data_IF_971999798632
#
_entry.id   IF_971999798632
#
_cell.length_a   1.000
_cell.length_b   1.000
_cell.length_c   1.000
_cell.angle_alpha   90.00
_cell.angle_beta   90.00
_cell.angle_gamma   90.00
#
_symmetry.space_group_name_H-M   'P 1'
#
loop_
_entity.id
_entity.type
_entity.pdbx_description
1 polymer ?
#
# COMPACT_ATOMS: atom_id res chain seq x y z
N UNK A 1 -10.77 -60.77 21.77
CA UNK A 1 -11.26 -59.38 22.00
C UNK A 1 -9.79 -58.82 22.74
N UNK A 2 -8.93 -57.97 22.14
CA UNK A 2 -7.94 -57.47 22.63
C UNK A 2 -8.09 -56.46 23.16
N UNK A 3 -7.80 -55.43 24.53
CA UNK A 3 -8.28 -54.55 24.85
C UNK A 3 -7.16 -53.70 24.78
N UNK A 4 -6.67 -52.38 24.65
CA UNK A 4 -6.01 -51.82 24.06
C UNK A 4 -6.25 -50.34 25.42
N UNK A 5 -5.05 -50.04 26.10
CA UNK A 5 -5.65 -48.56 26.87
C UNK A 5 -5.19 -47.87 26.02
N UNK A 6 -6.22 -46.41 25.32
CA UNK A 6 -5.84 -45.30 24.73
C UNK A 6 -5.17 -44.13 25.44
N UNK A 7 -3.72 -44.18 24.87
CA UNK A 7 -2.94 -43.46 25.52
C UNK A 7 -3.26 -42.16 25.78
N UNK A 8 -3.46 -41.26 26.65
CA UNK A 8 -4.27 -39.79 26.77
C UNK A 8 -2.98 -38.82 27.29
N UNK A 9 -3.20 -37.48 27.11
CA UNK A 9 -2.21 -36.44 26.89
C UNK A 9 -2.13 -36.06 28.32
N UNK A 10 -3.08 -36.63 29.31
CA UNK A 10 -3.11 -36.16 30.78
C UNK A 10 -1.96 -36.46 31.61
N UNK A 11 -1.20 -35.37 32.38
CA UNK A 11 0.00 -35.59 33.05
C UNK A 11 1.74 -34.99 31.09
N UNK A 12 0.80 -35.14 30.41
CA UNK A 12 1.95 -34.97 29.36
C UNK A 12 3.06 -33.16 29.28
N UNK A 13 3.86 -33.28 29.32
CA UNK A 13 5.10 -32.34 29.17
C UNK A 13 4.55 -31.66 27.97
N UNK A 14 5.32 -30.31 28.12
CA UNK A 14 5.35 -29.71 26.68
C UNK A 14 5.97 -29.87 25.63
N UNK A 15 6.83 -30.68 25.88
CA UNK A 15 7.18 -31.43 24.21
C UNK A 15 7.06 -32.23 23.70
N UNK A 16 6.24 -32.89 24.69
CA UNK A 16 5.38 -34.36 24.64
C UNK A 16 3.81 -33.63 23.75
N UNK A 17 3.07 -32.55 24.06
CA UNK A 17 2.22 -31.73 23.34
C UNK A 17 2.91 -31.31 21.79
N UNK A 18 4.03 -30.49 22.11
CA UNK A 18 4.55 -29.83 20.75
C UNK A 18 4.94 -31.38 19.81
N UNK A 19 4.99 -32.21 20.07
CA UNK A 19 5.40 -33.46 19.09
C UNK A 19 4.31 -33.72 18.80
N UNK A 20 2.92 -34.06 19.86
CA UNK A 20 2.05 -34.66 19.13
C UNK A 20 0.99 -33.86 18.05
N UNK A 21 1.21 -32.42 18.34
CA UNK A 21 1.15 -31.44 17.13
C UNK A 21 1.34 -32.14 15.99
N UNK A 22 2.97 -32.13 15.58
CA UNK A 22 3.83 -32.03 14.85
C UNK A 22 3.54 -33.44 13.95
N UNK A 23 3.50 -34.35 14.54
CA UNK A 23 2.47 -36.01 14.25
C UNK A 23 1.09 -36.30 13.84
N UNK A 24 0.33 -35.29 14.42
CA UNK A 24 -0.61 -34.67 13.84
C UNK A 24 -0.98 -33.95 12.51
N UNK A 25 0.03 -33.11 12.24
CA UNK A 25 -0.14 -32.68 11.39
C UNK A 25 0.55 -33.59 10.10
N UNK A 26 1.30 -34.09 10.36
CA UNK A 26 2.32 -34.98 9.69
C UNK A 26 0.90 -36.16 8.93
N UNK A 27 0.47 -36.35 9.86
CA UNK A 27 -0.53 -37.37 9.51
C UNK A 27 -1.55 -36.98 8.55
N UNK A 28 -1.54 -35.74 8.22
CA UNK A 28 -2.61 -35.26 7.90
C UNK A 28 -2.01 -34.36 6.18
N UNK A 29 -0.93 -34.59 6.47
CA UNK A 29 -0.04 -34.74 5.25
C UNK A 29 0.00 -32.65 4.86
N UNK A 30 -0.20 -31.92 6.27
CA UNK A 30 0.32 -30.56 5.89
C UNK A 30 1.07 -30.13 7.04
N UNK A 31 1.09 -29.07 6.83
CA UNK A 31 2.45 -28.23 7.64
C UNK A 31 2.04 -27.50 8.48
N UNK A 32 0.66 -28.01 9.07
CA UNK A 32 -0.34 -27.10 9.91
C UNK A 32 -1.59 -27.93 10.37
N UNK A 33 -1.86 -27.62 11.45
CA UNK A 33 -3.67 -28.16 11.97
C UNK A 33 -4.39 -27.45 12.39
N UNK A 34 -5.38 -27.32 12.20
CA UNK A 34 -6.17 -27.17 13.35
C UNK A 34 -6.67 -27.25 14.31
N UNK A 35 -7.69 -26.80 14.90
CA UNK A 35 -8.14 -27.14 16.41
C UNK A 35 -9.35 -28.59 15.91
N UNK A 36 -9.93 -28.52 15.04
CA UNK A 36 -11.09 -29.70 14.71
C UNK A 36 -10.22 -30.69 13.78
N UNK A 37 -8.89 -30.58 13.12
CA UNK A 37 -8.43 -31.64 13.17
C UNK A 37 -7.87 -32.56 14.29
N UNK A 38 -6.69 -31.38 15.03
CA UNK A 38 -6.48 -32.32 16.11
C UNK A 38 -7.36 -33.30 17.17
N UNK A 39 -9.07 -32.56 17.19
CA UNK A 39 -9.71 -33.03 18.06
C UNK A 39 -10.29 -34.47 17.09
N UNK A 40 -9.89 -34.79 15.85
CA UNK A 40 -10.41 -35.84 15.34
C UNK A 40 -9.42 -36.88 15.52
N UNK A 41 -7.56 -36.63 15.47
CA UNK A 41 -6.62 -37.58 15.62
C UNK A 41 -5.30 -37.50 16.76
N UNK A 42 -6.02 -36.28 17.51
CA UNK A 42 -5.21 -35.77 18.14
C UNK A 42 -5.74 -37.41 19.60
N UNK A 43 -4.79 -37.39 20.24
CA UNK A 43 -4.93 -37.98 22.07
C UNK A 43 -5.09 -37.27 22.81
N UNK A 44 -6.09 -35.59 22.23
CA UNK A 44 -6.66 -35.48 23.32
C UNK A 44 -7.55 -34.17 22.86
N UNK A 45 -7.72 -33.13 23.80
CA UNK A 45 -8.58 -32.66 23.86
C UNK A 45 -7.77 -30.76 22.86
N UNK A 46 -7.98 -30.43 21.96
CA UNK A 46 -7.63 -28.84 21.46
C UNK A 46 -7.29 -27.91 22.60
N UNK A 47 -8.42 -28.06 23.68
CA UNK A 47 -8.46 -27.13 25.09
C UNK A 47 -6.50 -27.23 26.02
N UNK A 48 -6.21 -28.60 25.43
CA UNK A 48 -5.63 -28.77 26.59
C UNK A 48 -3.86 -27.69 26.27
N UNK A 49 -3.55 -27.91 24.97
CA UNK A 49 -2.96 -27.50 23.95
C UNK A 49 -2.96 -25.74 24.24
N UNK A 50 -4.37 -25.16 24.30
CA UNK A 50 -4.43 -23.59 24.20
C UNK A 50 -3.99 -23.03 25.70
N UNK A 51 -4.77 -24.06 26.58
CA UNK A 51 -4.21 -23.61 28.48
C UNK A 51 -3.15 -23.58 28.41
N UNK A 52 -2.35 -24.78 28.06
CA UNK A 52 -1.17 -25.02 28.06
C UNK A 52 -0.12 -23.90 27.53
N UNK A 53 -0.45 -23.60 26.30
CA UNK A 53 0.90 -22.69 25.55
C UNK A 53 -0.16 -21.08 25.80
N UNK A 54 -1.10 -21.06 25.74
CA UNK A 54 -2.41 -19.76 25.82
C UNK A 54 -2.82 -19.66 24.52
N UNK A 55 -2.06 -20.08 23.44
CA UNK A 55 -2.92 -19.86 22.15
C UNK A 55 -2.92 -20.75 21.98
N UNK A 56 -3.78 -21.33 20.37
CA UNK A 56 -3.40 -22.22 19.26
C UNK A 56 -2.59 -21.69 18.54
N UNK A 57 -2.05 -20.61 17.93
CA UNK A 57 -1.21 -19.98 16.89
C UNK A 57 0.14 -19.89 17.85
N UNK A 58 0.17 -19.26 19.07
CA UNK A 58 1.06 -20.05 19.63
C UNK A 58 2.00 -21.16 19.65
N UNK A 59 1.07 -22.50 19.94
CA UNK A 59 1.31 -23.39 19.93
C UNK A 59 1.77 -24.14 18.93
N UNK A 60 1.36 -24.06 17.69
CA UNK A 60 1.78 -24.14 16.02
C UNK A 60 3.05 -23.55 16.19
N UNK A 61 3.48 -22.07 16.31
CA UNK A 61 4.83 -21.42 16.14
C UNK A 61 5.66 -22.14 17.41
N UNK A 62 5.43 -22.65 18.66
CA UNK A 62 6.45 -23.25 19.50
C UNK A 62 6.88 -25.13 18.61
N UNK A 63 5.59 -25.82 17.94
CA UNK A 63 5.40 -26.83 17.22
C UNK A 63 6.41 -26.61 15.90
N UNK A 64 6.58 -25.41 15.21
CA UNK A 64 7.42 -25.56 14.06
C UNK A 64 6.38 -25.50 12.89
N UNK A 65 5.38 -25.35 13.14
CA UNK A 65 3.78 -25.36 12.52
C UNK A 65 4.08 -23.93 12.08
N UNK A 66 2.77 -24.41 10.43
CA UNK A 66 2.81 -22.97 10.13
C UNK A 66 0.88 -22.73 10.68
N UNK A 67 0.74 -21.41 10.91
CA UNK A 67 -0.28 -20.69 11.89
C UNK A 67 -1.49 -21.42 10.56
N UNK A 68 -2.68 -21.86 11.62
CA UNK A 68 -3.33 -22.16 10.84
C UNK A 68 -4.53 -21.46 10.04
N UNK A 69 -4.55 -19.94 10.11
CA UNK A 69 -5.70 -19.44 10.67
C UNK A 69 -4.85 -17.91 9.74
N UNK A 70 -5.29 -17.01 8.87
CA UNK A 70 -4.44 -16.00 8.79
C UNK A 70 -4.59 -14.97 10.00
N UNK A 71 -3.56 -14.18 10.37
CA UNK A 71 -3.14 -13.26 11.44
C UNK A 71 -4.91 -12.64 12.04
N UNK A 72 -5.00 -12.66 13.12
CA UNK A 72 -6.17 -12.54 13.63
C UNK A 72 -5.90 -11.01 14.44
N UNK A 73 -6.68 -9.85 13.97
CA UNK A 73 -6.33 -8.60 14.41
C UNK A 73 -5.95 -7.84 13.99
N UNK A 74 -5.57 -7.80 12.23
CA UNK A 74 -4.83 -7.21 11.45
C UNK A 74 -5.24 -5.76 11.89
N UNK A 75 -4.00 -4.64 12.58
CA UNK A 75 -4.58 -3.16 11.92
C UNK A 75 -4.77 -2.79 10.47
N UNK A 76 -5.56 -1.32 10.87
CA UNK A 76 -5.72 -0.74 9.04
C UNK A 76 -4.22 0.03 8.20
N UNK A 77 -3.66 -0.29 9.42
CA UNK A 77 -1.94 0.37 8.99
C UNK A 77 -1.33 -0.68 8.62
N UNK A 78 -1.29 -1.86 9.22
CA UNK A 78 -1.00 -3.33 8.58
C UNK A 78 -1.35 -3.95 7.10
N UNK A 79 -2.54 -3.51 6.95
CA UNK A 79 -3.60 -3.74 5.56
C UNK A 79 -2.46 -2.79 4.78
N UNK A 80 -3.03 -1.60 5.15
CA UNK A 80 -2.38 -0.30 4.74
C UNK A 80 -0.60 -0.52 3.84
N UNK A 81 0.33 -0.91 4.96
CA UNK A 81 1.66 -1.30 4.29
C UNK A 81 1.54 -2.45 3.66
N UNK A 82 0.93 -3.38 3.51
CA UNK A 82 1.15 -4.64 2.94
C UNK A 82 0.41 -3.98 1.15
N UNK A 83 -0.29 -3.28 0.96
CA UNK A 83 -0.60 -2.46 0.17
C UNK A 83 0.30 -2.05 -0.42
N UNK A 84 0.91 -1.03 -0.05
CA UNK A 84 1.99 -0.22 0.06
C UNK A 84 3.01 -1.15 -0.85
N UNK A 85 3.04 -2.16 -0.62
CA UNK A 85 4.46 -3.35 -0.72
C UNK A 85 3.81 -3.56 -1.82
N UNK A 86 2.89 -4.02 -2.07
CA UNK A 86 2.39 -4.60 -3.38
C UNK A 86 1.97 -3.44 -4.59
N UNK A 87 1.92 -2.27 -4.10
CA UNK A 87 1.92 -1.47 -5.31
C UNK A 87 2.72 -1.02 -5.56
N UNK A 88 4.23 -0.85 -4.98
CA UNK A 88 5.52 -0.62 -4.98
C UNK A 88 6.45 -2.25 -5.35
N UNK A 89 5.83 -2.49 -5.41
CA UNK A 89 6.36 -4.16 -6.37
C UNK A 89 5.54 -4.03 -7.42
N UNK A 90 4.26 -4.03 -7.77
CA UNK A 90 3.96 -3.94 -9.24
C UNK A 90 4.20 -2.55 -10.15
N UNK A 91 4.30 -1.70 -9.38
CA UNK A 91 4.98 -0.45 -10.45
C UNK A 91 3.64 0.42 -10.82
N UNK A 92 2.77 0.16 -10.05
CA UNK A 92 1.00 0.55 -10.35
C UNK A 92 0.08 0.03 -9.59
N UNK A 93 -1.27 0.35 -9.94
CA UNK A 93 -2.45 0.49 -8.89
C UNK A 93 -2.59 -1.51 -9.14
N UNK A 94 -2.69 -2.22 -7.45
CA UNK A 94 -3.37 -3.44 -7.39
C UNK A 94 -4.47 -4.11 -7.81
N UNK A 95 -4.80 -4.42 -8.87
CA UNK A 95 -6.25 -4.98 -8.98
C UNK A 95 -6.33 -6.07 -7.99
N UNK A 96 -8.20 -6.20 -7.80
CA UNK A 96 -8.84 -7.26 -7.31
C UNK A 96 -7.97 -8.08 -6.61
N UNK A 97 -8.20 -9.09 -7.47
CA UNK A 97 -7.62 -10.37 -7.94
C UNK A 97 -5.60 -11.00 -7.14
N UNK A 98 -4.90 -9.27 -7.22
CA UNK A 98 -3.81 -9.74 -7.10
C UNK A 98 -3.12 -9.48 -5.95
N UNK A 99 -4.32 -9.00 -4.71
CA UNK A 99 -3.71 -8.86 -3.76
C UNK A 99 -4.07 -10.29 -3.23
N UNK A 100 -4.78 -11.35 -2.93
CA UNK A 100 -4.45 -12.29 -2.89
C UNK A 100 -3.50 -13.38 -3.27
N UNK A 101 -2.24 -12.67 -3.68
CA UNK A 101 -1.31 -13.39 -4.38
C UNK A 101 0.15 -12.88 -4.17
N UNK A 102 1.17 -13.54 -4.14
CA UNK A 102 2.66 -13.12 -4.17
C UNK A 102 2.76 -11.68 -4.87
N UNK A 103 3.14 -10.45 -4.02
CA UNK A 103 4.21 -10.53 -2.89
C UNK A 103 2.68 -10.31 -1.68
N UNK A 104 1.57 -9.88 -1.77
CA UNK A 104 0.88 -10.07 -0.58
C UNK A 104 0.92 -11.02 0.44
N UNK A 105 0.69 -10.19 1.29
CA UNK A 105 0.49 -11.18 2.71
C UNK A 105 -0.89 -11.59 3.30
N UNK A 106 -1.98 -11.03 2.77
CA UNK A 106 -3.31 -11.06 3.15
C UNK A 106 -4.02 -11.32 1.60
N UNK A 107 -5.12 -11.49 1.90
CA UNK A 107 -6.16 -11.61 1.31
C UNK A 107 -6.92 -10.54 0.82
N UNK A 108 -8.06 -10.38 -0.29
CA UNK A 108 -8.79 -9.32 -0.52
C UNK A 108 -9.51 -9.05 0.93
N UNK A 109 -9.92 -10.20 1.39
CA UNK A 109 -11.23 -10.59 2.09
C UNK A 109 -11.37 -8.72 3.13
N UNK A 110 -9.93 -9.18 4.19
CA UNK A 110 -9.99 -7.49 4.86
C UNK A 110 -10.03 -6.57 4.71
N UNK A 111 -9.57 -6.40 3.58
CA UNK A 111 -9.77 -5.12 2.90
C UNK A 111 -11.52 -4.60 2.59
N UNK A 112 -12.21 -5.36 1.88
CA UNK A 112 -13.68 -5.31 1.57
C UNK A 112 -14.23 -5.50 2.57
N UNK A 113 -14.54 -5.83 4.12
CA UNK A 113 -14.62 -5.97 4.87
C UNK A 113 -14.91 -4.72 5.73
N UNK A 114 -13.44 -4.08 5.50
CA UNK A 114 -13.14 -3.08 6.77
C UNK A 114 -13.34 -1.56 5.96
N UNK A 115 -13.26 -1.52 4.69
CA UNK A 115 -13.95 -0.39 4.27
C UNK A 115 -15.03 -0.38 3.27
N UNK A 116 -16.14 -1.34 3.54
CA UNK A 116 -17.06 -1.07 2.36
C UNK A 116 -17.00 -1.59 1.52
N UNK A 117 -15.52 -1.89 0.96
CA UNK A 117 -15.73 -2.65 -0.64
C UNK A 117 -13.55 -2.22 -1.20
N UNK A 118 -13.59 -2.80 -2.04
CA UNK A 118 -11.76 -2.95 -2.62
C UNK A 118 -11.96 -1.24 -3.14
N UNK A 119 -12.93 -0.74 -4.14
CA UNK A 119 -11.97 0.45 -4.08
C UNK A 119 -12.38 2.09 -2.93
N UNK A 120 -13.41 1.64 -2.01
CA UNK A 120 -13.35 2.69 -0.98
C UNK A 120 -11.63 2.14 -0.15
N UNK A 121 -11.43 0.65 0.35
CA UNK A 121 -10.12 0.22 0.54
C UNK A 121 -8.67 1.21 0.10
N UNK A 122 -8.88 1.07 -1.36
CA UNK A 122 -7.95 2.01 -2.28
C UNK A 122 -8.06 3.62 -2.02
N UNK A 123 -8.93 4.49 -1.67
CA UNK A 123 -9.68 5.50 -1.56
C UNK A 123 -8.62 5.88 -0.48
N UNK A 124 -9.23 5.34 0.99
CA UNK A 124 -8.72 5.52 2.29
C UNK A 124 -7.03 4.91 2.03
N UNK A 125 -6.45 4.24 1.69
CA UNK A 125 -5.25 3.70 1.35
C UNK A 125 -4.43 5.21 1.11
N UNK A 126 -5.46 5.63 -0.14
CA UNK A 126 -4.55 7.45 -0.87
C UNK A 126 -4.47 7.82 0.38
N UNK A 127 -5.13 8.23 0.80
CA UNK A 127 -5.93 9.38 1.70
C UNK A 127 -4.99 8.72 3.05
N UNK A 128 -4.43 7.73 3.69
CA UNK A 128 -3.29 7.89 4.52
C UNK A 128 -1.97 7.58 4.11
N UNK A 129 -1.24 7.27 2.77
CA UNK A 129 -0.25 7.45 2.63
C UNK A 129 0.06 9.43 1.93
N UNK A 130 -1.05 9.95 1.92
CA UNK A 130 -0.99 11.17 1.24
C UNK A 130 -0.99 12.28 2.69
N UNK A 131 -1.60 11.45 3.71
CA UNK A 131 -1.25 12.21 4.96
C UNK A 131 -0.34 11.82 5.60
N UNK A 132 0.44 10.89 5.46
CA UNK A 132 1.67 10.40 6.23
C UNK A 132 2.78 11.34 5.69
N UNK A 133 2.71 11.75 4.27
CA UNK A 133 3.69 12.86 3.32
C UNK A 133 3.13 13.86 3.49
N UNK A 134 1.99 14.48 4.14
CA UNK A 134 1.98 15.84 4.70
C UNK A 134 2.49 16.21 5.99
N UNK A 135 2.43 14.87 6.86
CA UNK A 135 3.07 15.12 7.94
C UNK A 135 4.90 15.02 8.20
N UNK A 136 4.99 14.73 7.33
CA UNK A 136 6.79 15.02 6.42
C UNK A 136 7.27 16.15 5.88
N UNK A 137 6.16 17.17 5.38
CA UNK A 137 6.33 18.50 5.24
C UNK A 137 5.75 19.03 5.81
N UNK A 138 5.99 19.68 6.91
CA UNK A 138 5.73 20.40 7.89
C UNK A 138 7.27 20.87 8.40
N UNK A 139 7.40 22.24 7.85
CA UNK A 139 8.62 22.79 8.91
C UNK A 139 8.05 22.91 9.82
N UNK A 140 8.88 22.68 11.08
CA UNK A 140 8.42 23.11 12.35
C UNK A 140 8.53 24.46 12.54
N UNK A 141 7.18 24.73 12.27
CA UNK A 141 6.90 26.21 13.21
C UNK A 141 5.96 26.46 14.33
N UNK A 142 6.57 26.55 15.58
CA UNK A 142 5.97 26.69 16.30
C UNK A 142 5.46 28.03 16.52
N UNK A 143 3.82 27.42 16.93
CA UNK A 143 3.06 28.44 17.54
C UNK A 143 1.63 29.77 17.74
N UNK A 144 0.68 29.11 18.53
CA UNK A 144 -0.12 29.96 18.67
C UNK A 144 -0.89 30.38 17.97
N UNK A 145 -2.00 29.77 18.10
CA UNK A 145 -3.74 30.66 17.75
C UNK A 145 -4.36 31.62 18.58
N UNK A 146 -4.46 32.77 17.96
CA UNK A 146 -5.14 33.65 18.08
C UNK A 146 -6.33 33.93 17.09
N UNK A 147 -7.47 33.82 17.76
CA UNK A 147 -8.47 34.80 16.11
C UNK A 147 -8.22 36.13 16.32
N UNK A 148 -7.95 36.71 15.27
CA UNK A 148 -7.77 38.33 15.27
C UNK A 148 -8.92 38.48 14.18
N UNK A 149 -10.13 38.71 14.16
CA UNK A 149 -11.40 39.40 13.40
C UNK A 149 -11.37 40.61 12.76
N UNK A 150 -10.04 41.00 11.68
CA UNK A 150 -9.94 42.31 10.65
C UNK A 150 -10.39 41.68 9.34
N UNK A 151 -10.37 43.06 8.55
CA UNK A 151 -11.15 43.07 7.12
C UNK A 151 -10.42 42.19 5.95
N UNK A 152 -10.89 41.70 4.89
CA UNK A 152 -10.30 41.49 3.78
C UNK A 152 -9.63 42.49 2.83
N UNK A 153 -8.30 41.97 3.03
CA UNK A 153 -7.25 42.55 1.35
C UNK A 153 -7.36 41.32 0.69
N UNK A 154 -7.97 41.46 -0.40
CA UNK A 154 -7.49 41.00 -1.70
C UNK A 154 -6.11 41.15 -2.01
N UNK A 155 -5.25 39.78 -1.75
CA UNK A 155 -4.44 39.54 -2.26
C UNK A 155 -4.04 38.00 -2.98
N UNK A 156 -4.23 38.17 -4.21
CA UNK A 156 -3.96 36.47 -4.81
C UNK A 156 -2.60 35.79 -4.56
N UNK A 157 -2.46 35.12 -2.89
CA UNK A 157 -1.23 34.20 -3.00
C UNK A 157 -1.00 33.55 -3.56
N UNK A 158 -0.50 32.78 -4.59
CA UNK A 158 -0.60 32.29 -5.77
C UNK A 158 0.14 30.69 -4.71
N UNK A 159 -0.28 29.51 -5.09
CA UNK A 159 -0.42 28.38 -3.90
C UNK A 159 0.75 27.92 -4.31
N UNK A 160 1.04 28.00 -5.79
CA UNK A 160 2.77 27.45 -6.14
C UNK A 160 3.84 27.94 -6.34
N UNK A 161 5.11 27.46 -6.32
CA UNK A 161 6.01 28.23 -6.80
C UNK A 161 6.11 28.04 -8.63
N UNK A 162 6.67 29.40 -8.53
CA UNK A 162 6.82 29.21 -10.36
C UNK A 162 7.49 27.99 -11.04
N UNK A 163 8.72 27.43 -10.30
CA UNK A 163 9.46 26.63 -10.98
C UNK A 163 9.39 25.14 -10.63
N UNK A 164 9.07 24.46 -11.63
CA UNK A 164 8.50 23.16 -11.57
C UNK A 164 9.94 22.17 -11.74
N UNK A 165 9.64 21.47 -10.56
CA UNK A 165 10.47 20.40 -9.84
C UNK A 165 10.91 19.48 -10.73
N UNK A 166 12.46 18.81 -11.05
CA UNK A 166 12.73 18.11 -11.73
C UNK A 166 12.24 17.09 -11.68
N UNK A 167 11.27 16.20 -10.58
CA UNK A 167 10.97 15.45 -10.30
C UNK A 167 9.48 15.45 -10.93
N UNK A 168 8.67 16.83 -11.12
CA UNK A 168 7.75 16.63 -11.33
C UNK A 168 7.69 17.15 -13.29
N UNK A 169 8.79 17.97 -13.98
CA UNK A 169 9.05 17.73 -14.90
C UNK A 169 9.36 16.54 -15.81
N UNK A 170 10.28 15.45 -15.00
CA UNK A 170 10.39 14.25 -16.01
C UNK A 170 9.19 13.59 -15.73
N UNK A 171 8.03 13.64 -14.63
CA UNK A 171 6.58 12.85 -14.93
C UNK A 171 5.55 13.55 -16.02
N UNK A 172 5.66 14.88 -15.92
CA UNK A 172 5.25 15.31 -17.48
C UNK A 172 6.03 14.54 -19.01
N UNK A 173 7.04 14.45 -18.77
CA UNK A 173 7.74 14.21 -20.34
C UNK A 173 7.06 12.76 -20.26
N UNK A 174 7.13 11.95 -19.17
CA UNK A 174 6.86 10.37 -19.06
C UNK A 174 5.62 10.50 -19.48
N UNK A 175 4.59 10.88 -19.44
CA UNK A 175 3.10 10.89 -19.63
C UNK A 175 3.14 11.63 -21.17
N UNK A 176 3.55 12.21 -21.31
CA UNK A 176 3.79 12.76 -22.41
C UNK A 176 4.46 11.76 -23.67
N UNK A 177 5.28 10.92 -23.10
CA UNK A 177 5.95 9.28 -23.57
C UNK A 177 7.16 9.84 -24.82
N UNK A 178 7.44 10.68 -23.87
CA UNK A 178 8.76 11.71 -24.33
C UNK A 178 8.76 12.03 -26.03
N UNK A 179 7.23 12.58 -26.28
CA UNK A 179 6.94 13.40 -27.14
C UNK A 179 6.21 14.93 -27.01
N UNK A 180 6.32 15.62 -28.37
CA UNK A 180 6.19 17.02 -28.24
C UNK A 180 4.25 16.53 -28.29
N UNK A 181 3.72 17.61 -27.76
CA UNK A 181 2.30 17.59 -27.30
C UNK A 181 1.72 18.57 -28.40
N UNK A 182 2.54 19.26 -29.28
CA UNK A 182 2.37 20.28 -30.43
C UNK A 182 2.20 20.05 -31.58
N UNK A 183 3.42 19.09 -31.48
CA UNK A 183 3.87 18.44 -32.89
C UNK A 183 4.37 16.97 -33.28
N UNK A 184 4.30 16.05 -32.05
CA UNK A 184 4.47 14.82 -31.87
C UNK A 184 6.31 14.51 -32.01
N UNK A 185 7.04 15.54 -31.81
CA UNK A 185 8.41 15.24 -32.52
C UNK A 185 9.19 14.86 -31.02
N UNK A 186 9.75 13.76 -31.16
CA UNK A 186 10.10 12.76 -30.43
C UNK A 186 12.17 12.85 -30.30
N UNK A 187 12.46 12.63 -29.06
CA UNK A 187 13.94 12.46 -29.57
C UNK A 187 14.47 11.26 -29.97
N UNK A 188 13.27 10.43 -29.96
CA UNK A 188 13.15 9.06 -30.43
C UNK A 188 13.43 9.07 -31.84
N UNK A 189 12.03 10.02 -32.45
CA UNK A 189 11.89 10.06 -34.10
C UNK A 189 12.81 11.06 -35.05
N UNK A 190 13.75 12.18 -34.08
CA UNK A 190 13.81 13.38 -34.62
C UNK A 190 15.44 13.15 -33.56
N UNK A 191 16.73 12.81 -34.10
CA UNK A 191 17.66 13.48 -33.72
C UNK A 191 18.06 14.72 -33.13
N UNK A 192 18.45 15.01 -32.07
CA UNK A 192 18.72 16.31 -31.90
C UNK A 192 17.22 17.00 -31.26
N UNK A 193 16.35 16.51 -31.45
CA UNK A 193 14.87 16.92 -30.59
C UNK A 193 15.12 16.85 -29.08
N UNK A 194 15.10 18.19 -28.63
CA UNK A 194 14.96 18.91 -27.14
C UNK A 194 13.81 19.35 -26.57
N UNK A 195 12.98 18.29 -25.51
CA UNK A 195 12.21 18.61 -24.98
C UNK A 195 11.93 19.26 -23.34
N UNK A 196 11.39 20.26 -23.62
CA UNK A 196 10.52 21.51 -22.66
C UNK A 196 9.89 20.88 -21.89
N UNK A 197 9.47 21.16 -20.56
CA UNK A 197 7.87 20.62 -19.73
C UNK A 197 7.82 22.78 -19.51
N UNK A 198 6.63 23.14 -19.83
CA UNK A 198 6.26 25.04 -19.98
C UNK A 198 4.78 24.55 -19.12
N UNK A 199 4.21 25.72 -19.06
CA UNK A 199 3.02 26.22 -18.06
C UNK A 199 1.89 26.34 -19.61
N UNK A 200 0.99 25.57 -19.41
CA UNK A 200 -0.42 25.88 -20.58
C UNK A 200 -1.06 27.76 -20.63
N UNK A 201 -0.89 27.60 -19.23
CA UNK A 201 -0.92 28.85 -18.71
C UNK A 201 0.04 29.95 -18.26
N UNK A 202 0.56 30.86 -18.68
CA UNK A 202 1.33 31.54 -17.99
C UNK A 202 1.46 31.44 -16.73
N UNK A 203 2.59 31.55 -15.64
CA UNK A 203 2.41 31.38 -13.92
C UNK A 203 2.30 33.18 -14.08
N UNK A 204 3.15 33.95 -15.08
CA UNK A 204 2.84 35.32 -15.22
C UNK A 204 1.49 35.90 -14.87
N UNK A 205 0.23 35.30 -15.79
CA UNK A 205 -0.85 35.47 -16.21
C UNK A 205 -2.12 34.33 -15.18
N UNK A 206 -1.33 34.23 -14.29
CA UNK A 206 -2.41 32.78 -12.95
C UNK A 206 -2.53 31.70 -13.22
N UNK A 207 -1.52 31.29 -14.10
CA UNK A 207 -1.60 29.60 -14.36
C UNK A 207 -0.48 28.90 -12.74
N UNK A 208 -1.01 28.24 -12.32
CA UNK A 208 -0.11 27.48 -11.37
C UNK A 208 0.07 26.53 -11.85
N UNK A 209 1.36 26.11 -11.11
CA UNK A 209 2.53 24.50 -11.51
C UNK A 209 1.77 23.59 -10.75
N UNK A 210 0.36 23.28 -11.49
CA UNK A 210 -0.20 22.10 -11.00
C UNK A 210 0.46 20.60 -12.65
N UNK A 211 0.04 19.53 -12.75
CA UNK A 211 0.31 19.01 -13.41
C UNK A 211 -0.43 19.25 -15.00
N UNK A 212 -1.90 19.32 -14.52
CA UNK A 212 -2.87 19.67 -15.72
C UNK A 212 -2.49 21.08 -16.18
N UNK A 213 -2.05 21.74 -15.51
CA UNK A 213 -1.58 23.04 -16.43
C UNK A 213 -0.23 23.09 -16.96
N UNK A 214 0.68 21.89 -16.83
CA UNK A 214 2.02 21.64 -17.78
C UNK A 214 2.01 20.39 -19.30
N UNK A 215 2.45 21.25 -20.29
CA UNK A 215 2.62 20.39 -20.75
C UNK A 215 4.41 20.09 -21.74
N UNK A 216 4.44 19.41 -22.09
CA UNK A 216 5.80 18.54 -23.04
C UNK A 216 5.83 19.50 -24.64
N UNK A 217 6.91 20.16 -24.40
CA UNK A 217 6.76 20.78 -25.98
C UNK A 217 8.56 20.72 -26.77
N UNK A 218 8.42 20.48 -27.57
CA UNK A 218 9.88 20.99 -28.23
C UNK A 218 10.51 21.88 -28.67
N UNK A 219 11.79 22.24 -28.45
CA UNK A 219 12.27 23.36 -28.29
C UNK A 219 11.74 24.46 -29.60
N UNK A 220 11.57 23.77 -30.39
CA UNK A 220 10.87 24.94 -31.52
C UNK A 220 8.99 25.06 -31.38
N UNK A 221 7.96 24.36 -30.82
CA UNK A 221 7.36 24.63 -30.52
C UNK A 221 7.19 25.37 -28.90
N UNK A 222 8.33 25.68 -28.05
CA UNK A 222 8.21 25.97 -26.96
C UNK A 222 8.54 27.93 -27.26
N UNK A 223 9.55 27.87 -28.27
CA UNK A 223 9.55 29.46 -28.87
C UNK A 223 8.38 29.73 -29.45
N UNK A 224 7.76 29.13 -30.54
CA UNK A 224 6.46 29.68 -31.17
C UNK A 224 6.05 30.08 -30.15
N UNK A 225 5.87 29.40 -28.94
CA UNK A 225 4.34 30.05 -27.63
C UNK A 225 4.28 31.28 -27.58
N UNK A 226 5.98 32.24 -27.98
CA UNK A 226 6.26 33.47 -27.64
C UNK A 226 4.78 34.46 -27.72
N UNK A 227 3.68 33.90 -28.49
CA UNK A 227 2.66 35.39 -28.81
C UNK A 227 1.68 35.16 -29.80
N UNK A 228 1.41 34.07 -29.86
CA UNK A 228 0.22 33.39 -30.38
C UNK A 228 -1.20 33.28 -29.68
N UNK A 229 -0.98 33.75 -28.23
CA UNK A 229 -2.33 33.26 -27.21
C UNK A 229 -2.52 34.95 -26.71
N UNK A 230 -3.42 35.95 -27.27
CA UNK A 230 -4.01 36.75 -26.78
C UNK A 230 -5.79 35.91 -26.03
N UNK A 231 -5.84 35.98 -25.17
CA UNK A 231 -7.24 35.79 -24.59
C UNK A 231 -7.69 36.80 -24.99
#
# INVERSE_FOLDING_TARGET
MKFELETTLRGATNLELLEELRRCASELGRDTITQAGFAKIGKGHPTTITRRFGSWPQALDMAGLRPSRSKIGISDDELFENLRNVWMFLKRQPRYGEISKPPSQFSTSPYEKRFGGWTNALKKFVEWVNEEDESKHVPKARKHIVPDNRPSRDQSSRRTKRNISERQRFRILLNAGFRCQSCGASPLTSSGTELHVDHIMPWSKGGETIDDNLTCKCKQCNLGKGNAFKY
#
